data_IF_562639442333
#
_entry.id   IF_562639442333
#
_cell.length_a   1.000
_cell.length_b   1.000
_cell.length_c   1.000
_cell.angle_alpha   90.00
_cell.angle_beta   90.00
_cell.angle_gamma   90.00
#
_symmetry.space_group_name_H-M   'P 1'
#
loop_
_entity.id
_entity.type
_entity.pdbx_description
1 polymer ?
#
# COMPACT_ATOMS: atom_id res chain seq x y z
N UNK A 1 21.77 -6.59 6.28
CA UNK A 1 20.46 -5.77 6.20
C UNK A 1 20.73 -5.44 4.77
N UNK A 2 21.57 -4.80 3.68
CA UNK A 2 21.51 -4.75 2.55
C UNK A 2 20.56 -6.29 1.66
N UNK A 3 20.71 -6.90 2.08
CA UNK A 3 19.54 -8.59 1.49
C UNK A 3 18.37 -8.06 2.03
N UNK A 4 18.00 -7.79 3.32
CA UNK A 4 16.73 -7.87 3.04
C UNK A 4 16.01 -6.12 2.12
N UNK A 5 16.60 -5.59 1.80
CA UNK A 5 16.36 -4.38 0.77
C UNK A 5 16.29 -5.03 -0.29
N UNK A 6 17.53 -5.95 -0.66
CA UNK A 6 17.27 -6.40 -1.97
C UNK A 6 15.66 -7.22 -2.42
N UNK A 7 15.68 -8.68 -1.34
CA UNK A 7 14.55 -9.24 -1.38
C UNK A 7 13.20 -8.59 -1.29
N UNK A 8 13.38 -7.33 -0.67
CA UNK A 8 12.07 -6.34 -0.54
C UNK A 8 11.98 -6.16 -2.13
N UNK A 9 13.14 -5.60 -2.80
CA UNK A 9 13.23 -4.95 -4.46
C UNK A 9 12.39 -6.25 -5.11
N UNK A 10 12.99 -7.61 -5.35
CA UNK A 10 12.89 -8.87 -5.66
C UNK A 10 10.79 -8.78 -5.30
N UNK A 11 10.93 -8.57 -4.26
CA UNK A 11 9.09 -8.84 -3.72
C UNK A 11 8.63 -8.24 -4.29
N UNK A 12 9.01 -6.78 -4.65
CA UNK A 12 8.36 -5.75 -5.43
C UNK A 12 8.04 -5.95 -7.00
N UNK A 13 8.55 -7.38 -7.39
CA UNK A 13 8.40 -7.31 -8.95
C UNK A 13 7.60 -8.67 -9.05
N UNK A 14 7.21 -9.20 -7.86
CA UNK A 14 6.32 -9.92 -7.35
C UNK A 14 4.76 -9.45 -7.64
N UNK A 15 3.86 -10.60 -8.11
CA UNK A 15 2.27 -9.84 -7.85
C UNK A 15 2.07 -10.02 -6.83
N UNK A 16 2.23 -10.22 -6.13
CA UNK A 16 1.79 -10.00 -4.41
C UNK A 16 1.98 -9.13 -3.70
N UNK A 17 2.93 -7.88 -4.66
CA UNK A 17 3.02 -6.82 -3.84
C UNK A 17 2.47 -5.70 -4.79
N UNK A 18 1.52 -6.12 -6.08
CA UNK A 18 0.94 -5.68 -6.93
C UNK A 18 -0.31 -5.02 -5.87
N UNK A 19 -0.49 -5.18 -4.81
CA UNK A 19 -1.66 -4.95 -4.34
C UNK A 19 -1.39 -3.87 -3.19
N UNK A 20 -0.09 -3.87 -3.04
CA UNK A 20 0.89 -2.13 -2.50
C UNK A 20 0.64 -1.39 -3.49
N UNK A 21 1.83 -1.47 -4.95
CA UNK A 21 1.90 -0.88 -5.51
C UNK A 21 0.76 0.06 -6.32
N UNK A 22 -0.88 -1.12 -6.35
CA UNK A 22 -1.69 -0.09 -7.16
C UNK A 22 -2.59 1.13 -6.57
N UNK A 23 -3.02 0.36 -4.87
CA UNK A 23 -3.24 1.57 -3.86
C UNK A 23 -2.55 2.67 -3.99
N UNK A 24 -1.10 2.74 -3.82
CA UNK A 24 -0.21 3.49 -4.33
C UNK A 24 0.25 4.82 -5.00
N UNK A 25 -0.34 3.65 -6.26
CA UNK A 25 -0.40 4.65 -7.47
C UNK A 25 -1.36 5.58 -7.41
N UNK A 26 -2.82 4.98 -7.08
CA UNK A 26 -4.22 5.56 -6.93
C UNK A 26 -4.09 6.53 -5.95
N UNK A 27 -3.24 6.71 -4.80
CA UNK A 27 -3.04 7.66 -3.56
C UNK A 27 -2.22 8.54 -4.35
N UNK A 28 -1.14 8.45 -5.29
CA UNK A 28 -0.02 9.55 -5.96
C UNK A 28 -1.03 10.13 -7.21
N UNK A 29 -1.79 9.36 -7.80
CA UNK A 29 -2.48 10.01 -8.74
C UNK A 29 -3.30 10.89 -8.21
N UNK A 30 -4.14 10.49 -7.12
CA UNK A 30 -5.80 11.27 -7.02
C UNK A 30 -5.15 12.87 -5.71
N UNK A 31 -3.96 12.40 -5.57
CA UNK A 31 -3.23 13.76 -4.67
C UNK A 31 -2.28 15.06 -5.61
N UNK A 32 -2.62 14.97 -6.57
CA UNK A 32 -2.49 15.60 -7.27
C UNK A 32 -0.88 16.26 -7.18
N UNK A 33 -1.44 17.97 -6.12
CA UNK A 33 -0.24 18.67 -5.88
C UNK A 33 0.65 18.28 -4.30
N UNK A 34 0.18 17.39 -3.56
CA UNK A 34 0.27 17.32 -2.42
C UNK A 34 0.75 16.12 -2.14
N UNK A 35 1.45 15.00 -3.49
CA UNK A 35 1.87 14.01 -3.38
C UNK A 35 2.57 13.36 -2.06
N UNK A 36 3.65 14.60 -2.40
CA UNK A 36 4.57 13.96 -0.85
C UNK A 36 3.87 13.63 0.33
N UNK A 37 2.99 14.27 0.99
CA UNK A 37 2.43 14.08 2.26
C UNK A 37 1.20 13.47 1.93
N UNK A 38 0.50 12.85 0.95
CA UNK A 38 -0.16 11.84 0.73
C UNK A 38 0.34 10.20 0.59
N UNK A 39 1.61 10.06 -0.46
CA UNK A 39 2.80 9.12 -0.50
C UNK A 39 3.34 9.20 1.36
N UNK A 40 3.91 9.41 2.03
CA UNK A 40 4.27 9.49 2.99
C UNK A 40 2.95 9.03 4.29
N UNK A 41 2.29 9.11 4.18
CA UNK A 41 0.89 9.20 4.86
C UNK A 41 0.48 7.63 4.72
N UNK A 42 0.42 7.19 3.23
CA UNK A 42 0.40 5.96 2.96
C UNK A 42 1.57 5.04 3.23
N UNK A 43 2.73 5.47 2.98
CA UNK A 43 3.90 4.03 3.28
C UNK A 43 3.93 4.33 5.36
N UNK A 44 3.48 5.40 6.11
CA UNK A 44 4.01 5.32 7.35
C UNK A 44 2.48 4.42 7.99
N UNK A 45 1.65 4.54 7.47
CA UNK A 45 -0.34 3.43 7.76
C UNK A 45 0.46 2.38 7.16
N UNK A 46 1.01 1.80 6.16
CA UNK A 46 1.40 0.60 5.47
C UNK A 46 1.79 0.01 6.43
N UNK A 47 3.20 0.82 7.34
CA UNK A 47 4.15 0.25 7.73
C UNK A 47 3.74 0.15 9.24
N UNK A 48 2.69 1.08 9.78
CA UNK A 48 2.61 0.87 10.75
C UNK A 48 1.33 -0.11 11.29
N UNK A 49 0.38 -0.18 10.58
CA UNK A 49 -0.44 -1.17 10.46
C UNK A 49 -0.77 -3.15 9.46
N UNK A 50 0.21 -2.90 8.98
CA UNK A 50 1.16 -3.96 8.88
C UNK A 50 2.12 -4.71 9.92
N UNK A 51 2.82 -3.99 10.17
CA UNK A 51 3.62 -4.47 11.74
C UNK A 51 2.30 -4.69 12.93
N UNK A 52 1.74 -4.04 13.41
CA UNK A 52 0.92 -4.27 14.19
C UNK A 52 -0.22 -5.46 13.91
N UNK A 53 -0.21 -5.63 12.84
CA UNK A 53 -1.14 -7.39 12.30
C UNK A 53 -0.11 -8.46 12.17
N UNK A 54 1.08 -8.24 12.01
CA UNK A 54 2.21 -9.29 12.10
C UNK A 54 2.50 -9.75 13.42
N UNK A 55 2.74 -8.71 13.83
CA UNK A 55 2.80 -8.57 15.70
C UNK A 55 2.30 -9.33 16.41
N UNK A 56 0.44 -9.93 16.07
CA UNK A 56 -0.38 -10.43 16.51
C UNK A 56 -1.35 -9.23 17.18
N UNK A 57 -0.77 -7.66 17.45
CA UNK A 57 -1.72 -6.75 17.82
C UNK A 57 -3.36 -6.42 17.32
N UNK A 58 -3.19 -7.09 16.23
CA UNK A 58 -4.63 -6.92 15.29
C UNK A 58 -4.96 -7.59 14.63
N UNK A 59 -6.09 -8.28 14.85
CA UNK A 59 -6.84 -9.39 14.21
C UNK A 59 -7.15 -8.87 12.92
N UNK A 60 -7.18 -10.01 11.51
CA UNK A 60 -7.16 -9.61 10.33
C UNK A 60 -8.81 -8.84 10.78
N UNK A 61 -8.85 -7.79 9.61
CA UNK A 61 -10.07 -7.07 9.32
C UNK A 61 -11.05 -7.57 8.65
N UNK A 62 -12.51 -7.12 8.74
CA UNK A 62 -12.67 -7.37 7.98
C UNK A 62 -13.29 -6.77 6.85
N UNK A 63 -13.21 -7.89 5.75
CA UNK A 63 -13.61 -7.59 4.37
C UNK A 63 -14.37 -6.27 3.91
N UNK A 64 -15.46 -5.85 4.74
CA UNK A 64 -16.60 -5.35 4.88
C UNK A 64 -15.96 -3.87 5.11
N UNK A 65 -15.18 -3.72 6.03
CA UNK A 65 -14.13 -2.39 7.10
C UNK A 65 -13.53 -2.06 6.13
N UNK A 66 -12.79 -3.02 5.24
CA UNK A 66 -11.69 -2.55 4.55
C UNK A 66 -12.14 -2.15 3.18
N UNK A 67 -13.41 -2.34 2.79
CA UNK A 67 -14.12 -1.86 1.39
C UNK A 67 -14.46 -0.36 2.11
N UNK A 68 -15.24 -0.02 3.17
CA UNK A 68 -15.30 0.68 3.99
C UNK A 68 -13.87 2.15 4.22
N UNK A 69 -12.77 1.70 4.30
CA UNK A 69 -11.47 1.89 4.24
C UNK A 69 -11.44 2.49 3.08
N UNK A 70 -11.72 2.06 2.02
CA UNK A 70 -10.96 2.68 0.84
C UNK A 70 -12.57 2.80 0.10
N UNK A 71 -13.30 2.78 0.35
CA UNK A 71 -14.36 4.21 -0.24
C UNK A 71 -14.10 5.12 0.55
N UNK A 72 -13.82 5.73 1.84
CA UNK A 72 -13.94 6.60 2.29
C UNK A 72 -12.08 7.17 2.00
N UNK A 73 -11.52 6.63 1.79
CA UNK A 73 -9.97 7.28 1.06
C UNK A 73 -10.48 8.15 -0.03
N UNK A 74 -11.33 7.12 -1.70
CA UNK A 74 -12.02 7.85 -2.23
C UNK A 74 -13.01 8.90 -2.17
N UNK A 75 -13.95 9.14 -1.20
CA UNK A 75 -14.69 9.92 -0.76
C UNK A 75 -13.38 11.11 0.00
N UNK A 76 -12.36 11.33 0.65
CA UNK A 76 -11.93 11.97 0.95
C UNK A 76 -11.32 12.74 -0.42
N UNK A 77 -10.48 11.61 -1.77
CA UNK A 77 -10.31 13.08 -2.54
C UNK A 77 -11.35 13.14 -3.13
N UNK A 78 -12.82 13.03 -3.30
CA UNK A 78 -13.53 13.85 -4.18
C UNK A 78 -14.14 14.92 -3.57
N UNK A 79 -14.19 14.68 -2.07
CA UNK A 79 -15.09 16.27 -1.39
C UNK A 79 -14.38 17.23 -1.00
N UNK A 80 -13.35 17.26 -0.52
CA UNK A 80 -12.24 17.96 -0.33
C UNK A 80 -10.45 17.91 -0.78
N UNK A 81 -10.20 18.74 -2.30
CA UNK A 81 -8.92 18.46 -2.31
C UNK A 81 -8.11 19.86 -1.06
N UNK A 82 -8.11 19.18 -0.05
CA UNK A 82 -7.05 19.90 1.07
C UNK A 82 -6.13 18.67 1.45
N UNK A 83 -5.24 19.47 1.76
CA UNK A 83 -3.45 18.81 2.50
C UNK A 83 -4.11 17.94 3.57
N UNK A 84 -5.39 17.75 4.49
CA UNK A 84 -5.66 17.07 5.34
C UNK A 84 -6.67 15.58 5.12
N UNK A 85 -7.38 15.99 3.79
CA UNK A 85 -7.84 15.27 2.95
C UNK A 85 -6.83 14.37 2.38
N UNK A 86 -6.18 14.83 1.71
CA UNK A 86 -4.97 14.16 0.86
C UNK A 86 -4.29 12.95 1.78
N UNK A 87 -3.74 13.31 3.09
CA UNK A 87 -3.68 12.64 3.91
C UNK A 87 -4.29 11.78 4.70
N UNK A 88 -5.25 11.92 4.72
CA UNK A 88 -6.35 11.12 5.73
C UNK A 88 -6.53 9.59 4.18
N UNK A 89 -6.73 10.00 3.05
CA UNK A 89 -6.90 9.18 2.09
C UNK A 89 -5.74 8.22 2.15
N UNK A 90 -4.68 8.95 2.11
CA UNK A 90 -3.43 8.35 2.02
C UNK A 90 -3.16 7.22 3.69
N UNK A 91 -3.53 7.74 4.15
CA UNK A 91 -3.69 6.26 5.66
C UNK A 91 -4.86 5.57 5.46
N UNK A 92 -6.24 6.35 5.42
CA UNK A 92 -7.78 5.68 5.08
C UNK A 92 -6.96 3.77 3.63
N UNK A 93 -6.39 4.88 3.00
CA UNK A 93 -6.00 3.43 1.61
C UNK A 93 -4.78 2.46 2.34
N UNK A 94 -3.73 3.44 2.81
CA UNK A 94 -2.68 2.32 3.30
C UNK A 94 -3.05 1.17 4.50
N UNK A 95 -3.78 1.89 4.92
CA UNK A 95 -4.58 0.55 6.30
C UNK A 95 -5.10 -0.30 5.64
N UNK A 96 -6.15 -0.03 4.90
CA UNK A 96 -6.77 -0.80 4.13
C UNK A 96 -5.81 -1.76 3.10
N UNK A 97 -4.94 -1.07 2.75
CA UNK A 97 -3.95 -2.52 1.74
C UNK A 97 -2.88 -3.19 2.66
N UNK A 98 -2.44 -2.27 3.71
CA UNK A 98 -1.95 -3.48 4.95
C UNK A 98 -2.78 -4.85 5.33
N UNK A 99 -4.31 -4.31 5.18
CA UNK A 99 -4.84 -5.22 5.25
C UNK A 99 -5.12 -6.79 4.50
N UNK A 100 -5.17 -5.69 3.24
CA UNK A 100 -5.19 -6.78 1.73
C UNK A 100 -4.05 -7.93 1.99
N UNK A 101 -2.70 -7.24 2.34
CA UNK A 101 -1.25 -7.50 1.39
C UNK A 101 -1.08 -8.90 2.56
N UNK A 102 -0.56 -9.95 1.39
CA UNK A 102 0.11 -10.87 1.80
C UNK A 102 1.20 -10.69 1.07
N UNK A 103 2.21 -10.82 2.06
CA UNK A 103 4.02 -11.01 1.87
C UNK A 103 3.96 -12.16 0.91
N UNK A 104 4.48 -12.08 -0.49
CA UNK A 104 5.08 -13.13 -1.01
C UNK A 104 6.17 -12.97 -0.64
N UNK A 105 7.42 -14.17 0.29
CA UNK A 105 8.33 -13.39 0.67
C UNK A 105 9.23 -15.34 0.98
N UNK A 106 10.65 -14.62 0.56
CA UNK A 106 11.29 -16.09 1.00
C UNK A 106 11.91 -16.15 2.28
N UNK A 107 12.61 -17.78 2.21
CA UNK A 107 13.29 -17.99 3.59
C UNK A 107 13.41 -16.73 4.68
N UNK A 108 14.49 -15.71 4.27
CA UNK A 108 14.56 -14.63 5.24
C UNK A 108 13.70 -14.09 6.02
N UNK A 109 12.94 -13.64 5.08
CA UNK A 109 11.84 -12.54 5.52
C UNK A 109 10.64 -13.57 6.74
N UNK A 110 10.46 -14.34 5.99
CA UNK A 110 9.72 -16.08 6.90
C UNK A 110 10.13 -15.60 8.49
N UNK A 111 11.77 -16.43 8.22
CA UNK A 111 11.63 -16.44 9.43
C UNK A 111 12.01 -15.51 10.42
N UNK A 112 12.01 -13.68 9.63
CA UNK A 112 11.89 -12.68 10.41
C UNK A 112 10.45 -12.68 11.45
N UNK A 113 9.67 -12.61 10.74
CA UNK A 113 8.24 -12.70 11.01
C UNK A 113 7.43 -13.76 11.85
N UNK A 114 8.58 -14.71 11.57
CA UNK A 114 8.47 -15.98 12.98
C UNK A 114 8.75 -15.09 14.29
N UNK A 115 10.11 -14.57 14.29
CA UNK A 115 10.76 -14.29 15.24
C UNK A 115 10.33 -12.85 15.71
N UNK A 116 9.08 -11.76 15.31
CA UNK A 116 8.88 -10.43 15.10
C UNK A 116 8.45 -10.20 16.24
N UNK A 117 7.69 -11.59 17.29
CA UNK A 117 7.19 -10.98 19.01
C UNK A 117 8.69 -10.94 19.75
N UNK A 118 9.42 -11.80 19.03
CA UNK A 118 10.02 -11.71 20.20
C UNK A 118 11.86 -11.19 20.00
N UNK A 119 11.23 -10.21 19.09
CA UNK A 119 12.77 -9.29 18.71
C UNK A 119 12.32 -7.89 19.02
N UNK A 120 11.01 -7.04 19.48
CA UNK A 120 10.79 -6.30 19.97
C UNK A 120 10.79 -5.25 19.07
N UNK A 121 11.99 -4.13 19.24
CA UNK A 121 11.79 -3.11 18.63
C UNK A 121 13.02 -3.16 17.31
N UNK A 122 13.87 -4.39 17.46
CA UNK A 122 14.50 -4.51 16.34
C UNK A 122 13.99 -5.09 15.01
N UNK A 123 12.83 -5.84 15.69
CA UNK A 123 12.41 -6.96 14.68
C UNK A 123 11.12 -5.66 13.75
N UNK A 124 10.83 -4.53 14.22
CA UNK A 124 10.33 -3.53 13.99
C UNK A 124 11.20 -2.90 12.89
N UNK A 125 12.95 -2.08 13.17
CA UNK A 125 13.59 -1.75 12.34
C UNK A 125 13.60 -2.28 10.83
N UNK A 126 13.95 -3.98 11.31
CA UNK A 126 13.90 -4.45 9.82
C UNK A 126 12.90 -4.80 8.96
N UNK A 127 11.37 -4.81 9.65
CA UNK A 127 10.55 -5.04 9.29
C UNK A 127 10.66 -3.67 8.16
N UNK A 128 10.36 -2.52 8.79
CA UNK A 128 10.97 -1.02 7.95
C UNK A 128 11.61 -0.74 7.21
N UNK A 129 12.60 -1.61 6.98
CA UNK A 129 13.70 -1.58 5.89
C UNK A 129 13.05 -2.52 4.95
N UNK A 130 12.69 -3.42 5.21
CA UNK A 130 12.36 -4.17 3.67
C UNK A 130 11.09 -3.63 3.65
N UNK A 131 9.92 -3.22 4.12
CA UNK A 131 8.95 -2.31 3.61
C UNK A 131 9.14 -1.09 3.13
N UNK A 132 10.11 -0.32 3.25
CA UNK A 132 10.71 0.78 2.37
C UNK A 132 11.60 -0.02 1.17
N UNK A 133 11.84 -1.25 1.01
CA UNK A 133 12.45 -1.63 -0.09
C UNK A 133 11.30 -2.18 -1.07
N UNK A 134 9.92 -2.54 -0.95
CA UNK A 134 8.93 -2.81 -1.20
C UNK A 134 7.79 -1.64 -1.99
N UNK A 135 8.48 -0.74 -1.37
CA UNK A 135 7.86 0.72 -1.40
C UNK A 135 8.65 1.46 -2.41
N UNK A 136 9.94 1.16 -2.69
CA UNK A 136 11.10 1.66 -3.08
C UNK A 136 10.25 2.24 -4.84
N UNK A 137 9.79 1.34 -5.56
CA UNK A 137 9.56 1.10 -7.02
C UNK A 137 8.33 2.82 -6.79
N UNK A 138 7.35 2.25 -5.88
CA UNK A 138 6.46 3.86 -5.81
C UNK A 138 6.74 4.46 -5.42
N UNK A 139 7.94 4.91 -4.47
CA UNK A 139 8.54 6.30 -4.49
C UNK A 139 9.48 6.71 -5.50
N UNK A 140 9.83 6.19 -6.47
CA UNK A 140 10.81 5.89 -7.86
C UNK A 140 9.77 6.48 -8.60
N UNK A 141 8.53 6.32 -9.34
CA UNK A 141 7.61 6.58 -9.57
C UNK A 141 6.81 7.48 -9.23
N UNK A 142 6.57 7.81 -7.93
CA UNK A 142 6.03 8.91 -7.62
C UNK A 142 7.29 10.13 -7.79
N UNK A 143 7.92 10.42 -7.48
CA UNK A 143 9.34 11.31 -7.94
C UNK A 143 9.48 11.60 -9.49
N UNK A 144 8.85 10.39 -10.39
CA UNK A 144 9.03 11.15 -11.07
C UNK A 144 7.90 11.80 -11.93
N UNK A 145 6.69 11.27 -11.44
CA UNK A 145 5.34 12.07 -11.55
C UNK A 145 5.52 13.04 -11.28
N UNK A 146 6.07 13.82 -10.15
CA UNK A 146 6.22 15.03 -9.38
C UNK A 146 7.51 16.33 -10.17
N UNK A 147 8.19 15.60 -10.82
CA UNK A 147 9.62 16.03 -11.43
C UNK A 147 9.17 16.47 -13.24
N UNK A 148 8.14 15.71 -13.35
CA UNK A 148 8.05 15.84 -14.72
C UNK A 148 6.68 16.92 -14.53
N UNK A 149 6.90 18.14 -15.29
CA UNK A 149 5.96 19.17 -15.85
C UNK A 149 5.13 18.39 -16.89
N UNK A 150 3.86 18.82 -16.59
CA UNK A 150 2.43 18.07 -17.36
C UNK A 150 1.60 19.37 -17.32
N UNK A 151 0.79 19.13 -18.26
CA UNK A 151 -0.32 19.48 -18.59
C UNK A 151 -1.02 19.40 -17.45
N UNK A 152 -2.42 20.28 -17.64
CA UNK A 152 -3.57 20.56 -16.33
C UNK A 152 -4.32 19.30 -16.93
N UNK A 153 -4.58 18.65 -18.11
CA UNK A 153 -5.55 17.63 -18.91
C UNK A 153 -4.91 16.49 -17.97
N UNK A 154 -3.97 16.74 -18.57
CA UNK A 154 -2.90 14.98 -18.07
C UNK A 154 -2.99 14.88 -16.34
N UNK A 155 -2.93 15.93 -15.58
CA UNK A 155 -2.71 15.98 -14.34
C UNK A 155 -4.50 15.58 -13.72
N UNK A 156 -5.40 16.17 -14.28
CA UNK A 156 -6.82 15.63 -14.24
C UNK A 156 -7.35 14.31 -14.62
N UNK A 157 -6.66 13.76 -15.47
CA UNK A 157 -6.73 12.14 -16.20
C UNK A 157 -5.93 11.27 -14.90
N UNK A 158 -4.63 11.53 -14.55
CA UNK A 158 -4.17 10.82 -13.58
C UNK A 158 -5.41 10.90 -12.39
N UNK A 159 -5.64 11.82 -11.75
CA UNK A 159 -6.03 11.91 -10.46
C UNK A 159 -7.86 11.37 -11.09
N UNK A 160 -8.51 10.98 -11.74
CA UNK A 160 -8.81 10.29 -12.16
C UNK A 160 -9.11 8.65 -12.26
N UNK A 161 -7.64 8.38 -13.02
CA UNK A 161 -7.77 7.18 -13.07
C UNK A 161 -7.30 6.62 -11.84
N UNK A 162 -6.59 7.72 -10.71
CA UNK A 162 -5.55 7.14 -9.54
C UNK A 162 -6.94 7.19 -8.76
N UNK A 163 -8.68 8.26 -8.67
CA UNK A 163 -9.90 7.52 -7.93
C UNK A 163 -10.54 6.45 -8.42
N UNK A 164 -10.45 6.47 -9.82
CA UNK A 164 -11.12 4.82 -10.53
C UNK A 164 -10.68 3.70 -10.10
N UNK A 165 -9.44 3.64 -9.90
CA UNK A 165 -8.38 2.03 -9.08
C UNK A 165 -9.04 2.12 -7.63
N UNK A 166 -8.65 3.08 -6.97
CA UNK A 166 -9.68 2.90 -5.54
C UNK A 166 -10.34 2.48 -5.79
N UNK A 167 -11.63 3.25 -6.38
CA UNK A 167 -12.81 2.68 -6.43
C UNK A 167 -13.36 1.25 -7.07
N UNK A 168 -12.18 0.81 -8.22
CA UNK A 168 -12.45 -0.60 -8.19
C UNK A 168 -12.42 -1.69 -7.42
N UNK A 169 -11.03 -1.22 -6.96
CA UNK A 169 -10.46 -2.01 -5.19
C UNK A 169 -11.64 -2.10 -4.78
N UNK A 170 -12.07 -0.92 -3.80
CA UNK A 170 -13.20 -0.86 -2.92
C UNK A 170 -14.07 -1.79 -3.63
N UNK A 171 -14.49 -1.81 -4.42
CA UNK A 171 -15.82 -2.74 -4.90
C UNK A 171 -15.48 -4.07 -4.99
N UNK A 172 -14.29 -4.11 -5.63
CA UNK A 172 -13.45 -5.65 -5.50
C UNK A 172 -13.23 -6.71 -4.18
N UNK A 173 -12.85 -5.48 -3.76
CA UNK A 173 -12.96 -6.06 -2.01
C UNK A 173 -14.10 -6.29 -1.04
N UNK A 174 -15.11 -5.53 -2.24
CA UNK A 174 -16.86 -5.61 -1.24
C UNK A 174 -17.23 -6.63 -1.50
N UNK A 175 -16.95 -7.30 -2.79
CA UNK A 175 -17.38 -8.50 -3.20
C UNK A 175 -16.83 -9.68 -2.79
N UNK A 176 -15.76 -10.01 -2.25
CA UNK A 176 -14.60 -10.85 -1.89
C UNK A 176 -14.31 -11.23 -2.80
N UNK A 177 -13.91 -10.81 -4.13
CA UNK A 177 -12.93 -11.29 -5.16
C UNK A 177 -11.56 -11.29 -4.46
N UNK A 178 -11.26 -10.57 -3.14
CA UNK A 178 -10.05 -11.02 -2.56
C UNK A 178 -9.33 -12.12 -2.73
N UNK A 179 -10.07 -12.79 -2.04
CA UNK A 179 -9.55 -14.03 -1.36
C UNK A 179 -9.40 -15.15 -2.97
N UNK A 180 -10.08 -15.33 -3.58
CA UNK A 180 -10.12 -15.85 -5.29
C UNK A 180 -9.11 -15.29 -5.96
N UNK A 181 -8.76 -13.85 -6.24
CA UNK A 181 -7.26 -13.34 -6.43
C UNK A 181 -6.29 -13.51 -6.45
N UNK A 182 -5.89 -13.41 -4.49
CA UNK A 182 -4.84 -13.97 -4.17
C UNK A 182 -4.42 -15.21 -3.83
N UNK A 183 -5.60 -16.02 -4.29
CA UNK A 183 -5.41 -17.88 -4.50
C UNK A 183 -4.96 -18.14 -5.89
N UNK A 184 -5.51 -17.20 -6.71
CA UNK A 184 -4.62 -17.34 -8.15
C UNK A 184 -3.16 -17.01 -8.14
N UNK A 185 -3.49 -15.57 -7.57
CA UNK A 185 -1.86 -14.73 -7.71
C UNK A 185 -0.89 -16.01 -7.03
N UNK A 186 -1.05 -16.50 -5.61
CA UNK A 186 -0.36 -17.56 -5.29
C UNK A 186 0.20 -18.43 -6.14
N UNK A 187 -0.89 -19.21 -6.17
CA UNK A 187 -0.84 -20.47 -7.46
C UNK A 187 0.00 -19.97 -8.48
N UNK A 188 0.26 -18.96 -9.21
CA UNK A 188 0.72 -18.49 -10.05
C UNK A 188 2.33 -18.12 -10.04
N UNK A 189 2.69 -18.02 -8.74
CA UNK A 189 3.88 -17.65 -8.39
C UNK A 189 4.92 -19.11 -7.40
N UNK A 190 4.03 -20.13 -7.60
CA UNK A 190 5.05 -20.97 -7.72
C UNK A 190 4.67 -21.95 -8.67
#
# INVERSE_FOLDING_TARGET
>A
MTGLLFEGLESALLPCSLILIMPGLGVAGASHQRFTGALLAYATSVGIASWLRFSGYLDTLPTLVIAALLAAAVVSFLLRPSQPAAIAGGVLSGSATASLWAPCVGSDFGNLLGDLSSRGGTGLVLFLVYVIGVLSPLAILGAGLTLTPRSERVRKLLAGVGRGLLALLAIATAVGWHDELVSQLVQMST
#
